data_IF_942966823454
#
_entry.id   IF_942966823454
#
_cell.length_a   1.000
_cell.length_b   1.000
_cell.length_c   1.000
_cell.angle_alpha   90.00
_cell.angle_beta   90.00
_cell.angle_gamma   90.00
#
_symmetry.space_group_name_H-M   'P 1'
#
loop_
_entity.id
_entity.type
_entity.pdbx_description
1 polymer ?
#
# COMPACT_ATOMS: atom_id res chain seq x y z
N UNK A 1 -20.42 -4.99 12.82
CA UNK A 1 -20.00 -5.09 11.73
C UNK A 1 -20.59 -3.80 11.07
N UNK A 2 -19.70 -3.22 9.58
CA UNK A 2 -20.84 -1.95 9.32
C UNK A 2 -21.29 -2.47 7.52
N UNK A 3 -22.29 -2.18 7.72
CA UNK A 3 -23.47 -2.21 6.35
C UNK A 3 -23.01 -0.69 5.45
N UNK A 4 -22.54 -0.90 4.32
CA UNK A 4 -22.00 -0.39 3.34
C UNK A 4 -23.44 -0.63 2.34
N UNK A 5 -24.59 0.83 1.76
CA UNK A 5 -25.37 0.85 0.76
C UNK A 5 -24.92 2.57 0.35
N UNK A 6 -24.29 1.88 -0.61
CA UNK A 6 -24.00 3.53 -1.66
C UNK A 6 -24.78 3.70 -3.13
N UNK A 7 -25.37 4.64 -3.01
CA UNK A 7 -25.91 5.06 -4.37
C UNK A 7 -25.40 6.25 -5.12
N UNK A 8 -25.79 6.22 -6.54
CA UNK A 8 -24.91 7.29 -7.48
C UNK A 8 -25.06 6.60 -8.93
N UNK A 9 -25.43 8.17 -9.89
CA UNK A 9 -25.47 7.98 -10.94
C UNK A 9 -24.22 8.78 -11.89
N UNK A 10 -23.69 9.64 -11.06
CA UNK A 10 -22.16 10.18 -11.62
C UNK A 10 -21.67 10.93 -10.84
N UNK A 11 -19.68 10.93 -11.61
CA UNK A 11 -19.02 11.34 -10.23
C UNK A 11 -18.44 12.58 -11.30
N UNK A 12 -16.68 12.86 -10.89
CA UNK A 12 -16.68 13.65 -11.15
C UNK A 12 -16.26 13.46 -12.71
N UNK A 13 -16.23 12.44 -12.95
CA UNK A 13 -15.52 11.55 -14.40
C UNK A 13 -16.82 11.21 -15.74
N UNK A 14 -18.00 11.66 -15.12
CA UNK A 14 -19.56 11.58 -15.83
C UNK A 14 -20.60 10.31 -15.33
N UNK A 15 -21.67 10.09 -16.24
CA UNK A 15 -21.84 8.85 -15.30
C UNK A 15 -21.41 7.57 -14.88
N UNK A 16 -21.73 6.42 -14.28
CA UNK A 16 -21.28 5.61 -13.81
C UNK A 16 -21.60 4.19 -15.07
N UNK A 17 -20.24 4.05 -15.70
CA UNK A 17 -20.49 3.10 -16.63
C UNK A 17 -20.86 1.66 -15.91
N UNK A 18 -21.69 0.58 -16.43
CA UNK A 18 -22.22 -0.47 -16.14
C UNK A 18 -20.34 -1.59 -16.26
N UNK A 19 -20.06 -1.40 -18.02
CA UNK A 19 -18.65 -2.25 -18.10
C UNK A 19 -17.56 -2.49 -16.91
N UNK A 20 -17.45 -1.83 -16.13
CA UNK A 20 -17.06 -1.85 -14.48
C UNK A 20 -17.50 -3.22 -14.19
N UNK A 21 -18.82 -3.56 -14.04
CA UNK A 21 -20.02 -4.43 -13.39
C UNK A 21 -19.86 -5.67 -13.80
N UNK A 22 -19.82 -5.86 -15.28
CA UNK A 22 -19.78 -7.26 -15.78
C UNK A 22 -18.22 -7.48 -16.40
N UNK A 23 -17.50 -6.87 -15.90
CA UNK A 23 -15.94 -7.36 -15.82
C UNK A 23 -15.37 -7.49 -17.72
N UNK A 24 -16.11 -6.42 -18.51
CA UNK A 24 -15.73 -6.39 -19.60
C UNK A 24 -14.74 -5.67 -20.55
N UNK A 25 -13.45 -5.80 -19.68
CA UNK A 25 -12.53 -4.99 -19.90
C UNK A 25 -10.77 -5.63 -19.27
N UNK A 26 -10.13 -5.55 -19.84
CA UNK A 26 -8.92 -6.53 -19.42
C UNK A 26 -8.29 -6.47 -17.74
N UNK A 27 -8.93 -7.08 -17.25
CA UNK A 27 -8.90 -6.99 -15.63
C UNK A 27 -7.35 -7.32 -14.97
N UNK A 28 -6.40 -8.01 -16.46
CA UNK A 28 -5.04 -7.80 -15.74
C UNK A 28 -4.30 -6.83 -15.79
N UNK A 29 -5.13 -5.47 -16.53
CA UNK A 29 -4.67 -4.72 -16.08
C UNK A 29 -4.61 -3.75 -15.13
N UNK A 30 -5.72 -4.20 -14.19
CA UNK A 30 -6.03 -3.74 -12.94
C UNK A 30 -5.16 -3.95 -11.57
N UNK A 31 -4.33 -3.55 -10.84
CA UNK A 31 -4.18 -3.89 -9.46
C UNK A 31 -5.02 -4.09 -8.53
N UNK A 32 -6.11 -3.74 -8.88
CA UNK A 32 -7.00 -4.39 -7.32
C UNK A 32 -8.17 -5.50 -8.00
N UNK A 33 -8.21 -6.04 -8.70
CA UNK A 33 -8.61 -6.84 -9.38
C UNK A 33 -8.39 -7.95 -9.27
N UNK A 34 -8.22 -9.31 -9.26
CA UNK A 34 -7.93 -10.47 -9.10
C UNK A 34 -8.47 -11.59 -9.97
N UNK A 35 -7.87 -11.53 -11.18
CA UNK A 35 -8.26 -11.97 -12.20
C UNK A 35 -8.51 -14.02 -12.42
N UNK A 36 -8.04 -14.82 -11.04
CA UNK A 36 -8.49 -16.15 -11.07
C UNK A 36 -9.77 -15.99 -9.93
N UNK A 37 -9.93 -14.82 -9.22
CA UNK A 37 -11.21 -14.87 -8.44
C UNK A 37 -12.24 -14.03 -9.42
N UNK A 38 -12.09 -13.32 -10.55
CA UNK A 38 -13.00 -12.58 -11.09
C UNK A 38 -14.05 -13.13 -11.96
N UNK A 39 -13.27 -15.00 -12.20
CA UNK A 39 -14.38 -16.17 -12.92
C UNK A 39 -15.31 -16.95 -11.69
N UNK A 40 -15.32 -16.33 -10.39
CA UNK A 40 -15.99 -16.84 -9.55
C UNK A 40 -17.73 -15.75 -9.35
N UNK A 41 -17.51 -14.82 -10.07
CA UNK A 41 -18.37 -13.65 -9.82
C UNK A 41 -19.57 -13.55 -10.53
N UNK A 42 -20.68 -13.71 -10.00
CA UNK A 42 -21.96 -13.99 -10.58
C UNK A 42 -23.13 -12.80 -11.04
N UNK A 43 -23.56 -13.10 -11.95
CA UNK A 43 -24.16 -11.64 -12.51
C UNK A 43 -25.64 -12.20 -13.01
N UNK A 44 -26.33 -11.23 -12.70
CA UNK A 44 -28.18 -11.15 -13.35
C UNK A 44 -28.20 -10.22 -14.14
N UNK A 45 -29.26 -10.09 -14.63
CA UNK A 45 -29.80 -9.09 -15.51
C UNK A 45 -31.24 -9.16 -15.71
N UNK A 46 -32.07 -8.28 -15.64
CA UNK A 46 -33.90 -8.41 -16.11
C UNK A 46 -34.66 -9.75 -17.51
N UNK A 47 -33.55 -9.61 -18.43
CA UNK A 47 -33.80 -10.45 -19.54
C UNK A 47 -33.65 -11.83 -19.24
N UNK A 48 -31.99 -12.08 -18.68
CA UNK A 48 -31.97 -13.67 -18.82
C UNK A 48 -31.76 -14.14 -17.48
N UNK A 49 -31.98 -13.48 -16.42
CA UNK A 49 -31.60 -14.41 -14.99
C UNK A 49 -30.11 -14.36 -14.94
N UNK A 50 -30.07 -15.05 -13.91
CA UNK A 50 -28.24 -15.50 -13.40
C UNK A 50 -27.47 -15.76 -14.61
N UNK A 51 -26.44 -15.47 -14.61
CA UNK A 51 -25.37 -15.93 -15.42
C UNK A 51 -23.96 -16.04 -14.59
N UNK A 52 -22.97 -16.71 -14.99
CA UNK A 52 -21.61 -16.77 -14.71
C UNK A 52 -20.64 -16.61 -15.78
N UNK A 53 -19.47 -16.69 -15.38
CA UNK A 53 -18.05 -16.54 -15.83
C UNK A 53 -18.44 -17.92 -17.44
N UNK A 54 -18.60 -18.85 -16.55
CA UNK A 54 -18.39 -20.10 -17.61
C UNK A 54 -19.57 -20.17 -18.53
N UNK A 55 -20.74 -19.65 -18.28
CA UNK A 55 -22.08 -19.03 -19.11
C UNK A 55 -21.49 -18.25 -19.94
N UNK A 56 -21.13 -17.67 -19.73
CA UNK A 56 -20.34 -15.77 -20.63
C UNK A 56 -19.70 -16.56 -21.95
N UNK A 57 -19.21 -17.31 -21.72
CA UNK A 57 -17.61 -17.88 -22.50
C UNK A 57 -18.18 -18.71 -23.62
N UNK A 58 -19.65 -19.62 -22.96
CA UNK A 58 -20.47 -20.49 -24.13
C UNK A 58 -20.68 -20.03 -25.37
N UNK A 59 -20.30 -20.33 -26.29
CA UNK A 59 -20.63 -19.25 -27.85
C UNK A 59 -22.18 -19.82 -28.52
N UNK A 60 -22.38 -20.56 -27.96
CA UNK A 60 -24.62 -21.12 -28.18
C UNK A 60 -25.00 -20.66 -27.49
N UNK A 61 -24.30 -19.14 -26.89
CA UNK A 61 -25.65 -18.21 -26.11
C UNK A 61 -25.18 -17.00 -26.43
N UNK A 62 -26.41 -16.16 -26.64
CA UNK A 62 -26.10 -14.93 -26.56
C UNK A 62 -25.84 -13.93 -25.18
N UNK A 63 -24.06 -13.44 -25.27
CA UNK A 63 -23.88 -12.81 -24.27
C UNK A 63 -24.39 -11.32 -24.16
N UNK A 64 -24.68 -10.78 -23.76
CA UNK A 64 -25.24 -9.64 -24.21
C UNK A 64 -24.77 -8.87 -22.40
N UNK A 65 -24.20 -7.52 -22.83
CA UNK A 65 -22.89 -6.76 -21.76
C UNK A 65 -24.35 -6.03 -20.85
N UNK A 66 -23.89 -5.00 -19.89
CA UNK A 66 -24.99 -4.66 -18.60
C UNK A 66 -25.35 -3.23 -19.45
N UNK A 67 -24.19 -2.74 -20.51
CA UNK A 67 -24.48 -1.84 -20.83
C UNK A 67 -25.74 -2.05 -22.46
N UNK A 68 -25.27 -3.41 -22.59
CA UNK A 68 -26.45 -3.19 -24.01
C UNK A 68 -28.03 -3.86 -23.16
N UNK A 69 -27.91 -4.13 -22.02
CA UNK A 69 -29.36 -4.73 -21.59
C UNK A 69 -30.15 -3.54 -20.99
N UNK A 70 -29.17 -2.62 -20.54
CA UNK A 70 -30.09 -0.97 -19.94
C UNK A 70 -30.14 -0.42 -21.05
N UNK A 71 -29.42 -0.62 -22.73
CA UNK A 71 -29.82 0.35 -23.64
C UNK A 71 -31.39 -0.95 -24.28
N UNK A 72 -31.31 -1.97 -24.37
CA UNK A 72 -32.34 -2.72 -24.13
C UNK A 72 -33.74 -2.19 -23.90
N UNK A 73 -33.89 -2.07 -22.46
CA UNK A 73 -34.71 -1.88 -21.27
C UNK A 73 -34.98 -0.87 -21.81
N UNK A 74 -34.26 0.71 -21.88
CA UNK A 74 -34.27 1.98 -22.64
C UNK A 74 -35.10 2.22 -23.23
N UNK A 75 -34.91 1.56 -24.61
CA UNK A 75 -35.42 1.59 -26.05
C UNK A 75 -36.99 0.90 -26.09
N UNK A 76 -36.75 -0.32 -25.25
CA UNK A 76 -38.56 -0.78 -25.03
C UNK A 76 -39.23 -0.25 -24.64
N UNK A 77 -38.69 0.55 -23.02
CA UNK A 77 -39.90 1.09 -22.30
C UNK A 77 -39.73 2.47 -22.71
N UNK A 78 -38.91 3.33 -23.06
CA UNK A 78 -39.35 4.94 -23.23
C UNK A 78 -38.67 5.55 -24.05
N UNK A 79 -38.73 4.78 -25.53
CA UNK A 79 -38.49 4.82 -26.74
C UNK A 79 -40.08 5.84 -27.56
N UNK A 80 -41.41 5.64 -27.14
CA UNK A 80 -42.41 6.39 -27.13
C UNK A 80 -42.06 7.46 -26.57
N UNK A 81 -41.71 7.60 -25.08
CA UNK A 81 -41.62 9.25 -25.46
C UNK A 81 -40.83 9.83 -25.63
N UNK A 82 -39.31 9.37 -26.20
CA UNK A 82 -38.46 10.18 -26.89
C UNK A 82 -38.99 10.78 -28.03
N UNK A 83 -39.75 9.39 -28.60
CA UNK A 83 -39.90 10.30 -30.45
C UNK A 83 -41.57 10.80 -30.54
N UNK A 84 -42.33 10.63 -28.87
CA UNK A 84 -43.35 11.58 -29.05
C UNK A 84 -42.68 12.86 -28.71
N UNK A 85 -41.95 13.21 -27.89
CA UNK A 85 -41.58 14.58 -27.32
C UNK A 85 -40.79 15.08 -28.41
N UNK A 86 -39.71 14.42 -29.68
CA UNK A 86 -38.85 14.92 -30.84
C UNK A 86 -40.63 15.24 -31.57
N UNK A 87 -41.38 14.56 -32.29
CA UNK A 87 -42.19 14.83 -32.60
C UNK A 87 -43.09 16.68 -32.35
N UNK A 88 -43.37 16.63 -31.27
CA UNK A 88 -43.52 17.81 -30.44
C UNK A 88 -42.92 18.98 -30.59
N UNK A 89 -41.47 18.96 -30.51
CA UNK A 89 -40.35 19.62 -30.37
C UNK A 89 -40.41 20.53 -31.95
N UNK A 90 -40.27 18.96 -33.07
CA UNK A 90 -40.40 19.97 -34.26
C UNK A 90 -42.06 20.69 -34.50
N UNK A 91 -42.68 20.03 -33.97
CA UNK A 91 -43.78 21.23 -34.16
C UNK A 91 -43.82 22.25 -33.80
N UNK A 92 -43.42 22.48 -32.62
CA UNK A 92 -42.76 23.74 -32.01
C UNK A 92 -41.63 24.25 -32.64
N UNK A 93 -41.36 23.57 -33.59
CA UNK A 93 -39.86 23.61 -34.73
C UNK A 93 -38.50 24.31 -33.40
N UNK A 94 -38.35 23.18 -32.78
CA UNK A 94 -37.57 23.34 -31.71
C UNK A 94 -36.53 22.25 -31.94
N UNK A 95 -36.33 21.83 -32.90
CA UNK A 95 -35.46 20.64 -33.41
C UNK A 95 -34.26 20.26 -32.62
N UNK A 96 -33.71 21.65 -32.16
CA UNK A 96 -32.42 21.53 -31.74
C UNK A 96 -32.42 20.71 -30.21
N UNK A 97 -33.64 20.73 -29.58
CA UNK A 97 -34.03 19.88 -28.50
C UNK A 97 -34.51 18.48 -28.72
N UNK A 98 -34.35 17.87 -29.80
CA UNK A 98 -34.90 16.39 -30.31
C UNK A 98 -33.67 15.33 -29.33
N UNK A 99 -33.74 14.11 -29.23
CA UNK A 99 -32.98 13.41 -28.73
C UNK A 99 -33.35 11.93 -28.44
N UNK A 100 -32.14 11.34 -28.45
CA UNK A 100 -32.25 10.09 -28.66
C UNK A 100 -32.16 9.34 -27.47
N UNK A 101 -32.64 7.73 -27.01
CA UNK A 101 -32.79 6.82 -25.93
C UNK A 101 -31.46 6.63 -25.40
N UNK A 102 -30.51 6.85 -26.14
CA UNK A 102 -29.01 6.79 -25.48
C UNK A 102 -28.29 8.26 -24.85
N UNK A 103 -29.36 9.14 -25.35
CA UNK A 103 -29.16 10.75 -24.58
C UNK A 103 -29.86 10.31 -23.50
N UNK A 104 -30.66 9.62 -23.20
CA UNK A 104 -31.75 9.55 -21.80
C UNK A 104 -30.32 8.66 -20.65
N UNK A 105 -30.02 7.41 -21.27
CA UNK A 105 -28.56 7.07 -20.73
C UNK A 105 -27.05 7.41 -20.05
N UNK A 106 -27.26 8.52 -21.02
CA UNK A 106 -26.18 9.32 -20.66
C UNK A 106 -25.91 10.63 -19.70
N UNK A 107 -27.77 10.95 -19.33
CA UNK A 107 -27.66 12.00 -18.67
C UNK A 107 -27.91 11.55 -17.32
N UNK A 108 -27.09 12.79 -16.38
CA UNK A 108 -27.35 12.30 -15.01
C UNK A 108 -27.84 12.31 -14.57
N UNK A 109 -29.74 12.62 -14.79
CA UNK A 109 -30.61 13.00 -14.01
C UNK A 109 -31.70 11.65 -14.56
N UNK A 110 -31.11 10.45 -16.09
CA UNK A 110 -32.81 9.88 -16.25
C UNK A 110 -31.05 8.44 -16.49
N UNK A 111 -30.21 8.37 -16.62
CA UNK A 111 -29.65 7.24 -16.50
C UNK A 111 -29.62 6.57 -15.13
N UNK A 112 -29.74 5.05 -15.54
CA UNK A 112 -29.66 4.36 -13.81
C UNK A 112 -28.87 4.61 -12.78
N UNK A 113 -29.43 4.20 -12.04
CA UNK A 113 -29.05 4.36 -10.78
C UNK A 113 -27.70 3.39 -10.00
N UNK A 114 -26.99 3.06 -9.79
CA UNK A 114 -26.14 2.47 -8.97
C UNK A 114 -26.38 2.20 -7.45
N UNK A 115 -26.78 0.84 -6.78
CA UNK A 115 -26.48 1.05 -5.44
C UNK A 115 -25.52 -0.12 -5.29
N UNK A 116 -24.55 0.21 -4.22
CA UNK A 116 -23.44 -1.17 -3.87
C UNK A 116 -23.60 -1.00 -2.55
N UNK A 117 -23.78 -2.84 -2.55
CA UNK A 117 -24.46 -3.45 -1.30
C UNK A 117 -22.91 -3.78 -0.62
N UNK A 118 -21.91 -4.05 0.50
CA UNK A 118 -21.26 -4.49 1.45
C UNK A 118 -21.41 -4.44 2.49
N UNK A 119 -21.20 -5.58 3.14
CA UNK A 119 -21.31 -6.08 4.70
C UNK A 119 -19.80 -6.63 5.16
N UNK A 120 -19.24 -5.68 6.01
CA UNK A 120 -17.97 -5.66 6.57
C UNK A 120 -17.15 -4.59 5.29
N UNK A 121 -15.56 -4.96 6.12
CA UNK A 121 -14.69 -4.44 5.86
C UNK A 121 -13.88 -5.65 5.44
N UNK A 122 -12.35 -4.84 4.43
CA UNK A 122 -11.45 -5.65 4.50
C UNK A 122 -10.82 -6.89 5.32
N UNK A 123 -10.91 -6.29 6.65
CA UNK A 123 -10.86 -7.54 7.61
C UNK A 123 -11.14 -8.19 8.49
N UNK A 124 -13.03 -7.72 8.20
CA UNK A 124 -13.88 -8.47 8.84
C UNK A 124 -15.46 -8.71 7.86
N UNK A 125 -15.43 -9.25 6.97
CA UNK A 125 -16.32 -9.55 6.29
C UNK A 125 -17.12 -10.58 6.13
N UNK A 126 -18.59 -10.64 5.62
CA UNK A 126 -19.28 -11.18 5.99
C UNK A 126 -19.11 -12.80 4.58
N UNK A 127 -19.49 -13.84 4.63
CA UNK A 127 -19.33 -14.64 3.48
C UNK A 127 -20.22 -14.51 2.21
N UNK A 128 -19.44 -14.46 1.34
CA UNK A 128 -19.98 -14.26 -0.38
C UNK A 128 -21.52 -14.55 -0.14
N UNK A 129 -21.94 -15.77 0.07
CA UNK A 129 -23.00 -16.35 0.44
C UNK A 129 -24.27 -15.64 1.38
N UNK A 130 -23.51 -15.35 1.90
CA UNK A 130 -24.51 -14.56 3.30
C UNK A 130 -24.80 -13.30 2.59
N UNK A 131 -23.98 -12.36 2.25
CA UNK A 131 -24.23 -11.52 1.44
C UNK A 131 -25.11 -11.37 0.01
N UNK A 132 -24.86 -12.21 -0.89
CA UNK A 132 -25.93 -12.66 -1.51
C UNK A 132 -27.34 -12.86 -1.00
N UNK A 133 -27.30 -13.84 -0.29
CA UNK A 133 -29.15 -13.84 0.32
C UNK A 133 -29.85 -12.90 0.87
N UNK A 134 -28.80 -12.34 1.82
CA UNK A 134 -29.15 -10.82 2.40
C UNK A 134 -29.75 -9.85 1.46
N UNK A 135 -29.01 -10.06 0.33
CA UNK A 135 -29.27 -8.78 -1.07
C UNK A 135 -30.23 -9.61 -2.03
N UNK A 136 -30.52 -10.59 -1.94
CA UNK A 136 -32.07 -11.06 -2.69
C UNK A 136 -32.92 -11.07 -1.94
N UNK A 137 -32.88 -11.24 -1.01
CA UNK A 137 -34.46 -11.06 0.32
C UNK A 137 -34.46 -9.62 0.34
N UNK A 138 -33.70 -8.91 0.40
CA UNK A 138 -33.88 -7.50 0.07
C UNK A 138 -34.84 -6.99 -1.16
N UNK A 139 -34.20 -7.42 -2.26
CA UNK A 139 -34.17 -7.61 -3.90
C UNK A 139 -36.05 -7.51 -4.01
N UNK A 140 -36.18 -8.90 -3.22
CA UNK A 140 -37.64 -9.73 -2.96
C UNK A 140 -39.03 -8.32 -2.23
N UNK A 141 -38.41 -7.88 -1.68
CA UNK A 141 -39.27 -7.07 -0.69
C UNK A 141 -39.16 -5.49 -1.58
N UNK A 142 -37.65 -4.92 -2.27
CA UNK A 142 -37.70 -4.10 -2.86
C UNK A 142 -38.82 -3.96 -4.36
N UNK A 143 -38.67 -5.11 -5.05
CA UNK A 143 -39.82 -5.26 -5.98
C UNK A 143 -41.48 -5.29 -5.66
N UNK A 144 -41.57 -5.72 -4.05
CA UNK A 144 -42.79 -6.25 -3.39
C UNK A 144 -43.53 -4.79 -3.29
N UNK A 145 -42.52 -3.54 -3.21
CA UNK A 145 -43.13 -2.31 -2.30
C UNK A 145 -42.90 -1.47 -3.08
N UNK A 146 -41.78 -1.63 -4.45
CA UNK A 146 -41.86 -0.62 -5.44
C UNK A 146 -41.92 -0.59 -6.96
N UNK A 147 -41.69 -2.32 -7.39
CA UNK A 147 -41.63 -2.49 -8.59
C UNK A 147 -42.68 -2.14 -9.66
N UNK A 148 -42.72 -1.24 -9.35
CA UNK A 148 -44.61 -0.36 -9.95
C UNK A 148 -43.67 0.83 -10.67
N UNK A 149 -42.81 1.35 -10.08
CA UNK A 149 -42.09 2.30 -10.41
C UNK A 149 -40.82 2.08 -10.34
N UNK A 150 -39.70 1.36 -9.72
CA UNK A 150 -38.38 1.27 -9.51
C UNK A 150 -38.04 -0.17 -10.12
N UNK A 151 -37.14 -0.02 -11.37
CA UNK A 151 -36.89 -1.30 -11.77
C UNK A 151 -35.56 -1.87 -11.88
N UNK A 152 -34.81 -3.01 -10.94
CA UNK A 152 -33.46 -3.66 -11.09
C UNK A 152 -33.04 -4.23 -12.71
N UNK A 153 -32.48 -3.36 -13.59
CA UNK A 153 -32.18 -4.10 -14.60
C UNK A 153 -30.75 -5.10 -14.72
N UNK A 154 -29.93 -4.62 -13.92
CA UNK A 154 -28.90 -5.32 -13.97
C UNK A 154 -28.21 -5.36 -12.76
N UNK A 155 -27.39 -6.84 -12.06
CA UNK A 155 -26.42 -6.54 -10.72
C UNK A 155 -25.26 -7.67 -10.69
N UNK A 156 -24.10 -7.54 -10.39
CA UNK A 156 -23.09 -8.17 -9.80
C UNK A 156 -22.46 -8.43 -8.96
N UNK A 157 -22.14 -10.00 -8.50
CA UNK A 157 -21.33 -9.95 -7.07
C UNK A 157 -20.09 -10.10 -7.68
N UNK A 158 -19.46 -9.54 -7.16
CA UNK A 158 -17.38 -9.07 -7.29
C UNK A 158 -17.01 -9.63 -6.31
N UNK A 159 -16.63 -11.27 -6.39
CA UNK A 159 -15.82 -11.55 -5.69
C UNK A 159 -14.27 -11.23 -5.69
N UNK A 160 -13.47 -10.41 -6.72
CA UNK A 160 -12.23 -10.38 -6.95
C UNK A 160 -11.27 -9.26 -6.67
N UNK A 161 -12.29 -8.72 -5.37
CA UNK A 161 -11.70 -7.66 -5.04
C UNK A 161 -11.55 -7.62 -3.24
N UNK A 162 -11.01 -6.80 -2.88
CA UNK A 162 -10.87 -6.72 -1.08
C UNK A 162 -11.65 -7.48 -0.31
N UNK A 163 -12.91 -6.73 -0.94
CA UNK A 163 -13.81 -7.26 0.27
C UNK A 163 -15.21 -7.78 -1.16
N UNK A 164 -16.28 -9.06 -0.77
CA UNK A 164 -17.17 -9.65 -1.54
C UNK A 164 -18.46 -7.76 -1.52
N UNK A 165 -18.84 -7.41 -2.53
CA UNK A 165 -19.45 -7.00 -2.97
C UNK A 165 -20.44 -6.61 -4.02
N UNK A 166 -21.77 -5.93 -3.91
CA UNK A 166 -22.60 -5.95 -5.17
C UNK A 166 -22.86 -4.78 -5.61
N UNK A 167 -22.50 -4.26 -7.18
CA UNK A 167 -23.14 -3.11 -7.80
C UNK A 167 -24.71 -3.83 -8.67
N UNK A 168 -25.56 -2.67 -8.28
CA UNK A 168 -26.85 -3.22 -8.46
C UNK A 168 -27.48 -1.85 -9.52
N UNK A 169 -28.01 -1.87 -10.42
CA UNK A 169 -27.99 -0.57 -11.43
C UNK A 169 -29.98 -0.46 -11.39
N UNK A 170 -30.59 0.32 -11.18
CA UNK A 170 -31.92 0.67 -11.42
C UNK A 170 -32.19 1.62 -11.72
N UNK A 171 -33.58 1.82 -12.58
CA UNK A 171 -34.23 2.73 -13.26
C UNK A 171 -35.39 3.05 -12.47
N UNK A 172 -36.22 4.54 -12.32
CA UNK A 172 -36.81 5.21 -11.55
C UNK A 172 -37.55 5.31 -12.45
N UNK A 173 -39.36 5.16 -13.32
CA UNK A 173 -39.46 5.78 -13.77
C UNK A 173 -41.18 5.96 -13.49
N UNK A 174 -41.96 6.73 -14.53
CA UNK A 174 -43.21 7.61 -13.77
C UNK A 174 -44.21 7.86 -15.28
N UNK A 175 -45.24 7.76 -15.62
CA UNK A 175 -45.62 8.23 -16.73
C UNK A 175 -45.63 9.42 -16.60
N UNK A 176 -45.57 10.88 -17.89
CA UNK A 176 -45.56 11.80 -17.80
C UNK A 176 -46.77 12.37 -17.81
N UNK A 177 -46.74 13.95 -18.00
CA UNK A 177 -48.24 14.71 -17.89
C UNK A 177 -49.18 14.11 -19.28
N UNK A 178 -48.27 13.41 -20.12
CA UNK A 178 -49.16 13.01 -21.59
C UNK A 178 -49.31 11.49 -21.85
N UNK A 179 -49.28 10.71 -20.57
CA UNK A 179 -49.56 9.51 -20.36
C UNK A 179 -48.01 8.78 -20.83
N UNK A 180 -46.96 9.10 -20.90
CA UNK A 180 -45.54 8.71 -21.71
C UNK A 180 -45.03 7.69 -20.55
N UNK A 181 -44.66 6.79 -20.58
CA UNK A 181 -43.47 6.39 -19.35
C UNK A 181 -42.34 7.30 -19.67
N UNK A 182 -41.43 7.72 -18.51
CA UNK A 182 -40.20 8.53 -18.73
C UNK A 182 -39.38 8.24 -17.76
N UNK A 183 -37.77 8.05 -17.28
CA UNK A 183 -37.28 7.93 -16.23
C UNK A 183 -37.60 9.56 -15.11
N UNK A 184 -37.95 9.15 -13.93
CA UNK A 184 -38.68 10.13 -13.35
C UNK A 184 -38.33 9.88 -11.90
N UNK A 185 -37.10 10.21 -11.22
CA UNK A 185 -37.10 9.66 -10.06
C UNK A 185 -37.73 10.33 -8.88
N UNK A 186 -38.05 11.56 -8.70
CA UNK A 186 -39.01 12.11 -7.50
C UNK A 186 -40.05 11.91 -8.06
N UNK A 187 -40.84 12.33 -9.45
CA UNK A 187 -42.76 11.60 -9.79
C UNK A 187 -42.90 10.65 -8.97
N UNK A 188 -42.07 9.72 -9.52
CA UNK A 188 -41.93 7.78 -9.35
C UNK A 188 -41.80 7.92 -7.80
N UNK A 189 -40.87 8.26 -6.89
CA UNK A 189 -40.98 8.55 -5.70
C UNK A 189 -42.32 9.02 -5.04
N UNK A 190 -43.11 9.93 -5.40
CA UNK A 190 -44.42 10.51 -5.01
C UNK A 190 -45.46 10.03 -5.61
N UNK A 191 -45.29 9.31 -6.66
CA UNK A 191 -46.49 7.89 -6.50
C UNK A 191 -46.93 6.94 -5.94
N UNK A 192 -44.99 6.77 -5.40
CA UNK A 192 -45.19 5.21 -4.69
C UNK A 192 -45.51 5.77 -3.30
N UNK A 193 -46.07 7.41 -3.34
CA UNK A 193 -46.27 7.93 -1.46
C UNK A 193 -45.14 8.33 -0.56
N UNK A 194 -43.82 8.23 -1.18
CA UNK A 194 -42.96 8.36 0.13
C UNK A 194 -43.17 9.72 0.15
N UNK A 195 -42.89 10.07 1.29
CA UNK A 195 -43.00 11.63 2.09
C UNK A 195 -41.92 12.41 1.48
N UNK A 196 -41.78 13.45 1.55
CA UNK A 196 -40.31 14.31 2.20
C UNK A 196 -39.76 14.18 3.49
N UNK A 197 -38.80 14.39 3.82
CA UNK A 197 -38.18 14.35 4.77
C UNK A 197 -39.01 15.23 5.99
N UNK A 198 -38.97 16.26 5.18
CA UNK A 198 -39.58 17.49 5.86
C UNK A 198 -41.33 17.53 5.14
N UNK A 199 -42.05 16.98 5.74
CA UNK A 199 -43.75 17.50 4.57
C UNK A 199 -43.87 18.77 4.71
N UNK A 200 -44.00 19.80 5.52
CA UNK A 200 -44.02 20.84 5.94
C UNK A 200 -43.54 21.88 5.06
N UNK A 201 -42.23 21.59 4.55
CA UNK A 201 -41.02 22.88 3.83
C UNK A 201 -41.17 21.95 2.26
N UNK A 202 -41.01 23.06 1.68
CA UNK A 202 -41.18 22.74 -0.24
C UNK A 202 -39.90 21.89 -0.63
N UNK A 203 -40.17 20.89 -1.30
CA UNK A 203 -39.00 20.37 -2.13
C UNK A 203 -37.99 20.99 -2.54
N UNK A 204 -36.90 21.07 -2.24
CA UNK A 204 -35.35 20.99 -2.36
C UNK A 204 -33.81 20.08 -2.47
N UNK A 205 -33.28 21.03 -2.49
CA UNK A 205 -31.71 19.63 -2.94
C UNK A 205 -31.57 19.27 -1.25
N UNK A 206 -31.95 19.68 -0.23
CA UNK A 206 -31.78 19.19 1.07
C UNK A 206 -33.13 18.63 1.81
N UNK A 207 -34.62 18.80 1.08
CA UNK A 207 -35.70 18.02 1.31
C UNK A 207 -36.12 17.22 0.22
N UNK A 208 -35.98 15.89 -0.07
CA UNK A 208 -36.07 15.46 -1.65
C UNK A 208 -37.02 14.01 -0.86
N UNK A 209 -37.66 13.20 -1.56
CA UNK A 209 -38.27 12.01 -1.36
C UNK A 209 -37.14 11.22 -1.62
N UNK A 210 -36.17 10.87 -2.18
CA UNK A 210 -34.98 9.89 -2.16
C UNK A 210 -34.18 9.71 -1.03
N UNK A 211 -34.23 10.83 -0.30
CA UNK A 211 -33.42 10.82 1.20
C UNK A 211 -34.54 9.83 2.06
N UNK A 212 -35.94 9.92 2.16
CA UNK A 212 -36.50 9.32 2.72
C UNK A 212 -36.62 7.68 2.36
N UNK A 213 -36.62 7.87 0.67
CA UNK A 213 -36.18 6.43 0.05
C UNK A 213 -34.88 5.41 0.87
N UNK A 214 -33.66 6.49 0.75
CA UNK A 214 -32.99 5.97 1.04
C UNK A 214 -32.87 5.22 2.29
N UNK A 215 -33.61 5.90 3.67
CA UNK A 215 -33.36 5.52 4.79
C UNK A 215 -34.44 4.15 4.78
N UNK A 216 -35.90 4.32 4.42
CA UNK A 216 -36.33 2.92 3.91
C UNK A 216 -35.70 1.91 3.55
N UNK A 217 -35.11 1.86 2.36
CA UNK A 217 -34.40 0.74 1.88
C UNK A 217 -33.25 0.55 3.09
N UNK A 218 -32.78 1.15 3.86
CA UNK A 218 -31.73 0.92 4.78
C UNK A 218 -32.68 0.33 6.20
N UNK A 219 -33.69 0.45 6.28
CA UNK A 219 -34.70 0.23 7.11
C UNK A 219 -34.71 -1.76 7.19
N UNK A 220 -35.07 -1.50 5.91
CA UNK A 220 -35.20 -3.33 5.40
C UNK A 220 -34.34 -3.82 5.45
N UNK A 221 -32.89 -3.71 4.77
CA UNK A 221 -31.71 -3.84 4.72
C UNK A 221 -31.48 -4.53 6.32
N UNK A 222 -31.22 -3.58 7.06
CA UNK A 222 -31.08 -3.77 8.49
C UNK A 222 -31.48 -5.23 8.77
N UNK A 223 -32.88 -4.77 8.69
CA UNK A 223 -34.34 -5.58 9.32
C UNK A 223 -33.81 -7.42 8.62
N UNK A 224 -33.73 -7.73 7.61
CA UNK A 224 -32.94 -8.77 6.66
C UNK A 224 -31.59 -9.16 7.08
N UNK A 225 -30.69 -8.09 7.80
CA UNK A 225 -29.37 -8.92 8.39
C UNK A 225 -29.93 -9.12 8.97
N UNK A 226 -30.45 -8.52 9.99
CA UNK A 226 -30.85 -8.88 11.40
C UNK A 226 -31.23 -10.39 11.79
N UNK A 227 -32.33 -10.46 10.79
CA UNK A 227 -32.99 -12.07 10.76
C UNK A 227 -31.89 -13.00 10.58
N UNK A 228 -31.02 -12.95 10.16
CA UNK A 228 -29.35 -13.35 9.73
C UNK A 228 -28.35 -13.54 10.33
N UNK A 229 -28.80 -12.86 11.46
CA UNK A 229 -28.00 -13.04 12.79
C UNK A 229 -27.11 -11.96 13.09
N UNK A 230 -26.87 -10.76 12.14
CA UNK A 230 -25.65 -9.97 11.69
C UNK A 230 -25.77 -8.64 13.24
N UNK A 231 -24.72 -8.60 13.21
CA UNK A 231 -25.25 -7.14 14.65
C UNK A 231 -24.43 -5.92 13.99
N UNK A 232 -25.02 -4.88 13.11
CA UNK A 232 -24.60 -4.20 12.64
C UNK A 232 -24.66 -2.66 13.52
N UNK A 233 -23.76 -1.67 13.23
CA UNK A 233 -23.30 -0.10 13.54
C UNK A 233 -24.86 0.43 13.09
N UNK A 234 -25.58 0.85 14.00
CA UNK A 234 -27.00 1.67 13.91
C UNK A 234 -27.06 3.10 13.04
N UNK A 235 -25.58 3.77 13.77
CA UNK A 235 -25.37 4.91 13.85
C UNK A 235 -24.89 5.36 12.33
N UNK A 236 -26.36 6.27 11.35
CA UNK A 236 -24.93 6.35 10.11
C UNK A 236 -24.47 7.42 9.84
N UNK A 237 -23.14 6.97 9.76
CA UNK A 237 -22.36 7.76 9.21
C UNK A 237 -22.16 8.70 8.02
N UNK A 238 -22.88 9.70 8.06
CA UNK A 238 -23.09 10.69 6.85
C UNK A 238 -21.63 11.05 6.79
N UNK A 239 -20.70 11.38 6.02
CA UNK A 239 -19.25 11.78 5.68
C UNK A 239 -18.34 11.60 5.91
N UNK A 240 -18.25 10.09 6.31
CA UNK A 240 -16.90 10.10 6.66
C UNK A 240 -16.18 9.61 5.71
N UNK A 241 -14.73 10.86 6.11
CA UNK A 241 -13.69 10.62 5.35
C UNK A 241 -14.32 11.95 3.78
N UNK A 242 -13.74 13.48 3.25
CA UNK A 242 -14.10 13.46 2.12
C UNK A 242 -14.08 12.59 0.94
N UNK A 243 -15.31 12.46 0.69
CA UNK A 243 -15.17 11.02 -0.74
C UNK A 243 -14.62 11.30 -1.75
N UNK A 244 -13.69 10.65 -1.53
CA UNK A 244 -12.97 10.21 -2.64
C UNK A 244 -13.19 9.05 -3.62
N UNK A 245 -13.38 9.04 -5.01
CA UNK A 245 -14.04 7.97 -5.83
C UNK A 245 -13.00 7.09 -5.78
N UNK A 246 -13.21 5.76 -6.06
CA UNK A 246 -12.44 4.91 -5.46
C UNK A 246 -11.27 4.36 -6.17
N UNK A 247 -10.51 5.28 -7.18
CA UNK A 247 -9.08 5.81 -7.46
C UNK A 247 -8.88 6.60 -6.99
N UNK A 248 -9.24 8.35 -6.60
CA UNK A 248 -8.70 8.71 -5.64
C UNK A 248 -8.32 8.03 -4.30
N UNK A 249 -9.13 7.19 -3.80
CA UNK A 249 -9.51 6.65 -2.29
C UNK A 249 -7.76 5.97 -2.85
N UNK A 250 -7.60 5.12 -3.95
CA UNK A 250 -6.92 4.03 -4.25
C UNK A 250 -5.43 5.04 -4.47
N UNK A 251 -5.65 6.48 -5.18
CA UNK A 251 -4.35 6.83 -5.18
C UNK A 251 -3.81 7.50 -3.87
N UNK A 252 -4.33 8.17 -2.73
CA UNK A 252 -4.46 7.96 -1.41
C UNK A 252 -3.62 7.69 -0.65
N UNK A 253 -4.21 5.94 -1.29
CA UNK A 253 -3.53 5.22 0.12
C UNK A 253 -2.06 4.76 -0.80
N UNK A 254 -1.97 4.68 -2.15
CA UNK A 254 -0.62 4.52 -2.68
C UNK A 254 0.33 5.99 -2.19
N UNK A 255 -0.34 7.20 -2.26
CA UNK A 255 0.61 8.38 -1.53
C UNK A 255 1.00 7.96 -0.15
N UNK A 256 -0.32 7.68 0.62
CA UNK A 256 0.42 7.56 2.10
C UNK A 256 1.72 5.79 1.73
N UNK A 257 1.57 4.86 1.53
CA UNK A 257 2.26 3.89 1.18
C UNK A 257 4.08 4.29 0.38
N UNK A 258 3.93 4.92 -0.68
CA UNK A 258 4.97 5.53 -0.62
C UNK A 258 5.44 6.51 0.29
N UNK A 259 4.67 7.47 0.74
CA UNK A 259 5.31 8.66 2.16
C UNK A 259 6.24 7.60 3.54
N UNK A 260 5.12 6.83 3.09
CA UNK A 260 5.67 5.32 4.42
C UNK A 260 7.37 4.70 3.69
N UNK A 261 7.36 4.23 2.57
CA UNK A 261 8.48 4.27 1.95
C UNK A 261 9.53 5.16 2.18
N UNK A 262 9.56 6.14 1.98
CA UNK A 262 10.80 7.40 1.91
C UNK A 262 11.05 7.88 3.10
N UNK A 263 9.90 7.63 4.40
CA UNK A 263 10.67 7.22 5.73
C UNK A 263 11.43 6.63 6.41
N UNK A 264 11.01 5.23 6.09
CA UNK A 264 12.15 4.10 6.09
C UNK A 264 13.27 3.91 4.87
N UNK A 265 13.15 4.74 3.88
CA UNK A 265 14.65 5.28 3.56
C UNK A 265 15.45 5.73 4.17
N UNK A 266 14.84 7.16 4.39
CA UNK A 266 15.71 8.26 5.23
C UNK A 266 15.85 7.61 6.77
N UNK A 267 15.38 6.73 7.36
CA UNK A 267 16.00 6.04 8.55
C UNK A 267 17.29 4.65 8.32
N UNK A 268 17.08 4.39 6.91
CA UNK A 268 18.21 3.43 6.70
C UNK A 268 19.19 4.73 5.83
N UNK A 269 19.03 5.75 5.73
CA UNK A 269 20.52 6.61 5.18
C UNK A 269 20.94 7.17 6.74
N UNK A 270 20.29 7.44 7.80
CA UNK A 270 20.73 7.65 8.62
C UNK A 270 21.56 6.80 9.24
N UNK A 271 20.85 5.35 9.51
CA UNK A 271 21.67 4.20 10.12
C UNK A 271 23.10 4.20 9.48
N UNK A 272 23.38 4.51 8.26
CA UNK A 272 24.72 4.53 7.14
C UNK A 272 25.43 5.08 7.70
N UNK A 273 25.04 6.38 7.77
CA UNK A 273 25.95 7.54 8.37
C UNK A 273 26.41 7.32 9.58
N UNK A 274 25.67 6.78 10.57
CA UNK A 274 25.81 6.29 11.86
C UNK A 274 27.21 5.33 11.58
N UNK A 275 27.15 4.42 11.02
CA UNK A 275 28.06 3.32 10.85
C UNK A 275 29.61 3.89 9.84
N UNK A 276 29.14 5.00 9.00
CA UNK A 276 30.50 6.12 8.48
C UNK A 276 30.87 6.47 9.27
N UNK A 277 30.69 6.95 10.70
CA UNK A 277 31.10 7.51 11.81
C UNK A 277 31.80 6.91 12.47
N UNK A 278 31.41 5.64 12.74
CA UNK A 278 32.31 4.77 13.89
C UNK A 278 33.10 3.93 13.27
N UNK A 279 32.89 3.73 11.97
CA UNK A 279 34.40 3.29 11.00
C UNK A 279 35.18 4.48 11.30
N UNK A 280 35.58 6.01 10.81
CA UNK A 280 36.10 6.61 11.25
C UNK A 280 37.17 6.91 12.59
N UNK A 281 35.64 6.48 13.64
CA UNK A 281 36.19 6.89 15.15
C UNK A 281 37.16 5.10 15.21
N UNK A 282 36.62 3.73 14.73
CA UNK A 282 37.86 2.84 15.04
C UNK A 282 39.06 2.66 14.57
N UNK A 283 38.62 2.84 13.18
CA UNK A 283 40.20 3.01 11.96
C UNK A 283 40.68 3.92 12.73
N UNK A 284 40.45 5.08 13.16
CA UNK A 284 41.72 6.09 13.86
C UNK A 284 42.32 5.54 15.27
N UNK A 285 41.49 5.25 15.87
CA UNK A 285 41.72 4.46 17.64
C UNK A 285 42.47 3.13 16.73
N UNK A 286 42.21 2.10 16.29
CA UNK A 286 43.07 1.04 15.76
C UNK A 286 44.60 1.28 15.43
N UNK A 287 44.35 2.73 14.21
CA UNK A 287 46.16 3.12 13.28
C UNK A 287 46.69 3.26 14.77
N UNK A 288 46.38 4.23 16.05
CA UNK A 288 47.06 4.87 16.66
C UNK A 288 47.92 3.54 17.83
N UNK A 289 47.10 2.47 17.95
CA UNK A 289 47.05 1.73 18.68
C UNK A 289 48.25 0.61 18.28
N UNK A 290 47.86 0.61 16.45
CA UNK A 290 48.65 -0.40 15.59
C UNK A 290 50.17 0.23 15.73
N UNK A 291 50.48 1.77 15.46
CA UNK A 291 51.48 2.40 15.67
C UNK A 291 52.36 2.48 16.93
N UNK A 292 51.79 2.31 17.90
CA UNK A 292 51.98 1.81 19.28
C UNK A 292 52.85 1.25 19.49
N UNK A 293 51.95 -0.22 19.22
CA UNK A 293 52.17 -1.51 19.15
C UNK A 293 53.88 -2.23 18.21
N UNK A 294 53.98 -1.22 17.29
CA UNK A 294 55.02 -1.30 16.09
C UNK A 294 56.51 -0.87 16.86
N UNK A 295 56.15 0.43 17.41
CA UNK A 295 57.18 1.58 17.98
C UNK A 295 57.85 0.35 19.18
N UNK A 296 57.00 -0.30 20.01
CA UNK A 296 56.93 -1.02 21.05
C UNK A 296 57.99 -2.50 20.90
N UNK A 297 57.39 -3.04 19.23
CA UNK A 297 58.08 -4.10 18.75
C UNK A 297 59.68 -3.34 18.20
N UNK A 298 59.33 -2.67 17.77
CA UNK A 298 60.73 -2.27 16.99
C UNK A 298 62.01 -1.20 18.03
N UNK A 299 61.66 -1.11 19.28
CA UNK A 299 62.36 -1.18 19.97
C UNK A 299 63.04 -2.16 20.82
N UNK A 300 62.41 -3.33 20.77
CA UNK A 300 62.91 -4.18 20.90
C UNK A 300 63.61 -5.28 19.84
N UNK A 301 63.81 -4.79 19.28
CA UNK A 301 64.57 -5.49 17.59
C UNK A 301 65.51 -4.45 17.54
N UNK A 302 65.83 -3.21 18.33
CA UNK A 302 66.94 -2.12 17.62
C UNK A 302 68.07 -2.43 18.44
N UNK A 303 69.54 -2.64 18.30
CA UNK A 303 70.17 -2.84 18.77
C UNK A 303 70.75 -3.40 19.97
N UNK A 304 69.30 -4.31 20.54
CA UNK A 304 69.35 -5.09 22.03
C UNK A 304 70.28 -5.60 21.79
N UNK A 305 70.56 -6.40 20.69
CA UNK A 305 71.81 -7.92 20.66
C UNK A 305 72.72 -7.25 20.32
N UNK A 306 73.19 -6.20 19.94
CA UNK A 306 74.72 -5.23 19.85
C UNK A 306 74.91 -4.79 21.21
N UNK A 307 74.00 -4.45 22.22
CA UNK A 307 73.76 -4.27 23.67
C UNK A 307 75.07 -5.46 24.71
N UNK A 308 73.81 -6.44 24.35
CA UNK A 308 74.15 -7.72 25.01
C UNK A 308 75.72 -8.47 24.57
N UNK A 309 75.36 -8.00 22.78
CA UNK A 309 77.63 -8.80 22.76
C UNK A 309 78.34 -7.63 23.58
N UNK A 310 78.47 -6.40 23.90
CA UNK A 310 78.79 -5.18 24.52
C UNK A 310 78.58 -5.74 25.81
N UNK A 311 77.98 -5.76 26.81
CA UNK A 311 77.95 -6.38 28.14
C UNK A 311 78.60 -7.77 28.70
N UNK A 312 78.33 -8.46 27.63
CA UNK A 312 79.07 -9.75 27.30
C UNK A 312 80.66 -9.55 27.54
N UNK A 313 80.99 -8.41 26.68
CA UNK A 313 83.01 -8.13 26.21
C UNK A 313 83.49 -7.54 27.91
N UNK A 314 82.21 -6.63 28.74
CA UNK A 314 81.98 -6.51 29.83
C UNK A 314 82.66 -7.14 31.12
N UNK A 315 81.67 -8.26 30.75
CA UNK A 315 81.70 -9.52 31.83
C UNK A 315 83.24 -9.95 31.88
N UNK A 316 83.45 -10.08 30.41
CA UNK A 316 84.88 -10.62 29.83
C UNK A 316 86.15 -9.97 30.42
N UNK A 317 86.34 -8.75 30.44
CA UNK A 317 87.08 -7.75 30.76
C UNK A 317 87.32 -7.55 31.93
N UNK A 318 86.08 -7.70 33.02
CA UNK A 318 86.33 -8.00 34.30
C UNK A 318 86.65 -9.37 34.71
N UNK A 319 86.77 -10.37 34.38
CA UNK A 319 86.75 -11.51 34.89
C UNK A 319 88.35 -11.42 35.81
N UNK A 320 88.52 -12.16 36.55
CA UNK A 320 89.68 -12.43 37.86
C UNK A 320 90.79 -12.84 36.91
N UNK A 321 90.46 -14.09 35.80
CA UNK A 321 91.68 -14.64 34.28
C UNK A 321 92.53 -13.35 34.04
N UNK A 322 92.00 -11.92 33.79
CA UNK A 322 92.48 -10.94 32.76
C UNK A 322 94.05 -10.37 33.79
N UNK A 323 95.25 -11.04 32.47
CA UNK A 323 96.67 -10.43 32.84
C UNK A 323 96.51 -8.67 33.00
N UNK A 324 95.34 -7.79 32.41
CA UNK A 324 95.81 -6.67 32.10
C UNK A 324 95.89 -5.69 33.26
N UNK A 325 96.24 -4.38 33.16
CA UNK A 325 96.67 -3.52 34.25
C UNK A 325 94.80 -3.10 34.89
N UNK A 326 94.66 -3.08 35.99
CA UNK A 326 93.20 -2.80 36.28
C UNK A 326 92.94 -1.44 35.68
N UNK A 327 94.08 -0.85 36.14
CA UNK A 327 93.55 1.28 35.42
C UNK A 327 93.08 0.60 33.99
N UNK A 328 93.83 -0.36 33.23
CA UNK A 328 93.26 -0.33 31.44
C UNK A 328 92.43 -0.79 31.57
N UNK A 329 91.77 -1.61 31.94
CA UNK A 329 90.03 -2.75 32.25
C UNK A 329 89.64 -1.56 32.80
N UNK A 330 89.72 -0.79 33.71
CA UNK A 330 88.52 0.24 33.95
C UNK A 330 88.47 1.15 32.85
N UNK A 331 89.65 1.57 32.07
CA UNK A 331 89.60 2.96 31.07
C UNK A 331 88.82 2.10 30.15
N UNK A 332 88.76 0.78 29.72
CA UNK A 332 87.91 -0.01 28.70
C UNK A 332 86.51 -0.11 29.15
N UNK A 333 86.32 -0.74 30.19
CA UNK A 333 84.80 -0.73 30.69
C UNK A 333 84.16 0.81 30.52
N UNK A 334 85.06 2.33 31.00
CA UNK A 334 84.26 3.39 31.02
C UNK A 334 83.98 3.58 29.78
N UNK A 335 84.97 3.04 28.04
CA UNK A 335 84.92 3.18 27.15
C UNK A 335 83.46 2.63 26.73
N UNK A 336 83.16 1.60 26.76
CA UNK A 336 82.19 0.44 26.57
C UNK A 336 80.93 0.96 27.19
N UNK A 337 80.83 1.36 28.28
CA UNK A 337 79.80 2.22 29.12
C UNK A 337 79.44 3.69 28.16
N UNK A 338 80.18 4.40 27.63
CA UNK A 338 80.41 5.53 27.04
C UNK A 338 79.35 4.88 25.32
N UNK A 339 79.53 4.01 25.19
CA UNK A 339 79.13 3.27 23.93
C UNK A 339 77.93 2.72 24.14
N UNK A 340 77.40 2.30 24.75
CA UNK A 340 75.94 1.51 25.37
C UNK A 340 75.26 2.78 25.65
N UNK A 341 75.89 4.03 26.50
CA UNK A 341 74.97 5.21 26.13
C UNK A 341 74.34 5.65 25.30
N UNK A 342 75.42 5.61 23.90
CA UNK A 342 75.60 5.90 22.73
C UNK A 342 74.55 5.76 21.76
N UNK A 343 74.11 4.03 21.95
CA UNK A 343 73.56 3.25 21.32
C UNK A 343 71.92 3.50 21.68
N UNK A 344 71.72 3.45 23.21
CA UNK A 344 71.06 3.69 23.76
C UNK A 344 70.07 5.10 23.52
N UNK A 345 71.00 6.00 23.07
CA UNK A 345 70.26 7.96 22.75
C UNK A 345 70.02 7.26 21.31
N UNK A 346 70.70 6.96 20.37
CA UNK A 346 70.33 6.53 19.23
C UNK A 346 69.29 6.15 18.80
N UNK A 347 69.24 4.59 19.53
CA UNK A 347 67.70 3.86 19.02
C UNK A 347 66.82 4.95 19.57
N UNK A 348 66.51 5.50 21.11
CA UNK A 348 65.64 6.08 21.54
C UNK A 348 65.04 7.63 20.15
N UNK A 349 66.21 7.80 20.09
CA UNK A 349 65.91 9.19 18.63
C UNK A 349 65.56 8.79 17.57
N UNK A 350 65.90 7.42 16.91
CA UNK A 350 65.34 7.11 16.05
C UNK A 350 64.09 6.64 16.10
N UNK A 351 63.33 5.66 17.20
CA UNK A 351 62.21 5.36 17.85
C UNK A 351 61.35 6.67 17.89
N UNK A 352 61.78 7.53 18.10
CA UNK A 352 60.81 9.09 18.50
C UNK A 352 60.51 9.72 17.10
N UNK A 353 61.56 9.34 16.08
CA UNK A 353 61.29 10.02 14.94
C UNK A 353 60.51 8.97 13.81
N UNK A 354 61.05 7.90 14.11
CA UNK A 354 59.37 7.15 13.59
C UNK A 354 57.73 7.02 13.95
N UNK A 355 58.23 6.96 15.26
CA UNK A 355 56.91 7.25 16.04
C UNK A 355 56.08 8.82 15.73
N UNK A 356 56.64 9.91 15.59
CA UNK A 356 56.75 11.03 15.11
C UNK A 356 55.66 10.74 13.27
N UNK A 357 56.49 9.96 12.61
CA UNK A 357 56.61 9.93 11.43
C UNK A 357 55.07 9.38 10.88
N UNK A 358 54.88 8.35 11.76
CA UNK A 358 53.91 7.51 11.82
C UNK A 358 52.49 8.02 12.00
N UNK A 359 52.70 8.97 13.39
CA UNK A 359 51.85 9.81 14.02
C UNK A 359 51.08 11.10 13.35
N UNK A 360 52.06 11.07 12.14
CA UNK A 360 52.05 12.67 11.20
C UNK A 360 50.84 12.32 10.99
N UNK A 361 49.42 13.70 10.92
CA UNK A 361 48.17 13.53 10.40
C UNK A 361 47.90 13.29 9.31
N UNK A 362 48.60 13.38 7.89
CA UNK A 362 48.54 13.29 6.67
C UNK A 362 48.40 11.82 6.51
N UNK A 363 49.56 11.02 6.81
CA UNK A 363 49.69 9.41 6.90
C UNK A 363 48.34 8.92 7.48
N UNK A 364 48.06 9.23 9.00
CA UNK A 364 47.33 8.26 9.89
C UNK A 364 45.97 9.20 8.80
N UNK A 365 45.44 10.19 8.43
CA UNK A 365 44.31 10.29 7.85
C UNK A 365 44.76 9.01 5.83
N UNK A 366 45.46 9.47 5.23
CA UNK A 366 45.53 8.65 4.17
C UNK A 366 45.23 6.94 4.34
N UNK A 367 45.45 6.31 5.70
CA UNK A 367 45.49 5.23 5.76
C UNK A 367 44.12 4.97 6.15
N UNK A 368 43.21 5.78 7.25
CA UNK A 368 41.86 5.58 7.87
C UNK A 368 41.24 5.55 6.23
N UNK A 369 41.23 6.70 5.26
CA UNK A 369 40.35 6.85 4.46
C UNK A 369 41.00 5.26 3.69
N UNK A 370 41.85 4.51 3.26
CA UNK A 370 41.92 3.42 2.64
C UNK A 370 41.50 2.10 3.49
N UNK A 371 41.32 2.26 5.04
CA UNK A 371 40.58 1.32 5.30
C UNK A 371 38.85 1.83 4.95
N UNK A 372 38.25 2.88 4.66
CA UNK A 372 37.07 3.34 5.12
C UNK A 372 37.10 2.73 3.24
N UNK A 373 37.82 3.03 2.29
CA UNK A 373 37.19 2.43 1.18
C UNK A 373 37.02 1.13 0.87
N UNK A 374 37.75 0.18 1.57
CA UNK A 374 37.57 -1.42 1.83
C UNK A 374 36.61 -2.00 2.35
N UNK A 375 36.44 -1.23 3.63
CA UNK A 375 35.18 -1.98 4.10
C UNK A 375 33.83 -1.56 3.93
N UNK A 376 33.77 -0.07 3.34
CA UNK A 376 32.47 0.34 3.03
C UNK A 376 31.78 -0.80 1.97
N UNK A 377 32.16 -1.22 1.21
CA UNK A 377 31.69 -2.15 -0.05
C UNK A 377 30.74 -3.27 0.80
N UNK A 378 31.93 -3.81 1.53
CA UNK A 378 31.16 -5.38 2.94
C UNK A 378 30.49 -4.75 3.59
N UNK A 379 30.73 -3.70 4.45
CA UNK A 379 29.21 -3.27 4.95
C UNK A 379 28.23 -2.93 4.49
N UNK A 380 27.70 -2.40 3.46
CA UNK A 380 26.74 -2.22 2.40
C UNK A 380 26.18 -3.42 2.11
N UNK A 381 27.31 -4.44 1.79
CA UNK A 381 26.69 -5.90 1.64
C UNK A 381 25.92 -6.68 2.70
N UNK A 382 26.34 -6.48 3.77
CA UNK A 382 26.01 -7.33 5.32
C UNK A 382 25.45 -6.68 5.35
N UNK A 383 24.39 -4.99 5.34
CA UNK A 383 23.79 -4.58 5.33
C UNK A 383 21.82 -4.89 4.53
N UNK A 384 22.55 -5.20 3.36
CA UNK A 384 21.10 -5.93 2.02
C UNK A 384 21.30 -6.89 3.03
N UNK A 385 22.27 -8.02 2.64
CA UNK A 385 21.88 -8.92 3.60
C UNK A 385 20.90 -9.28 4.44
N UNK A 386 21.52 -8.33 6.20
CA UNK A 386 20.69 -8.14 7.16
C UNK A 386 19.35 -7.49 6.63
N UNK A 387 18.65 -6.98 5.81
CA UNK A 387 17.42 -6.30 5.29
C UNK A 387 17.03 -7.73 4.75
N UNK A 388 17.27 -8.37 3.90
CA UNK A 388 16.91 -9.45 3.21
C UNK A 388 16.39 -10.87 4.31
N UNK A 389 17.39 -11.25 5.09
CA UNK A 389 17.51 -11.95 6.20
C UNK A 389 16.19 -11.44 7.03
N UNK A 390 15.71 -10.58 7.25
CA UNK A 390 14.95 -9.69 8.11
C UNK A 390 13.04 -10.02 7.53
N UNK A 391 13.56 -9.92 5.71
CA UNK A 391 12.18 -9.88 5.11
C UNK A 391 11.59 -11.18 5.42
N UNK A 392 12.94 -11.88 5.19
CA UNK A 392 12.40 -13.67 4.78
C UNK A 392 12.13 -13.83 6.87
N UNK A 393 12.40 -13.40 7.41
CA UNK A 393 12.15 -13.48 8.90
C UNK A 393 10.42 -13.33 9.17
N UNK A 394 10.47 -11.93 9.08
CA UNK A 394 8.73 -11.43 8.65
C UNK A 394 7.77 -12.38 7.52
N UNK A 395 7.88 -12.51 6.80
CA UNK A 395 7.59 -13.46 6.07
C UNK A 395 7.10 -15.11 6.61
N UNK A 396 7.93 -15.47 7.15
CA UNK A 396 7.97 -16.30 7.55
C UNK A 396 7.16 -16.24 9.22
N UNK A 397 7.47 -15.23 10.01
CA UNK A 397 6.45 -14.76 11.30
C UNK A 397 4.72 -14.57 10.82
N UNK A 398 4.64 -13.90 9.55
CA UNK A 398 3.47 -14.07 9.12
C UNK A 398 2.52 -15.38 8.43
N UNK A 399 3.31 -15.98 7.92
CA UNK A 399 3.27 -17.78 7.65
C UNK A 399 2.73 -18.19 8.41
N UNK A 400 3.64 -18.28 10.03
CA UNK A 400 3.34 -18.97 11.16
C UNK A 400 2.34 -18.40 11.93
N UNK A 401 2.14 -17.22 12.05
CA UNK A 401 0.62 -16.35 12.35
C UNK A 401 -1.09 -17.09 12.29
N UNK A 402 -0.40 -17.16 10.40
CA UNK A 402 -1.49 -18.01 9.22
C UNK A 402 -1.61 -19.22 10.22
N UNK A 403 -0.79 -20.25 9.59
CA UNK A 403 -0.87 -21.24 10.33
C UNK A 403 -1.39 -21.43 12.25
N UNK A 404 -1.03 -20.91 12.71
CA UNK A 404 -1.67 -21.29 14.15
C UNK A 404 -2.96 -20.69 14.35
N UNK A 405 -3.73 -19.36 13.42
CA UNK A 405 -4.68 -19.44 13.20
C UNK A 405 -5.83 -20.41 12.72
N UNK A 406 -4.97 -21.03 11.40
CA UNK A 406 -6.25 -22.38 11.11
C UNK A 406 -5.98 -23.56 12.43
N UNK A 407 -4.62 -23.92 12.85
CA UNK A 407 -4.55 -24.74 14.34
C UNK A 407 -5.40 -24.47 15.53
N UNK A 408 -6.30 -23.31 15.45
CA UNK A 408 -7.16 -22.68 16.33
C UNK A 408 -8.57 -23.23 15.73
N UNK A 409 -8.63 -23.11 14.51
CA UNK A 409 -10.23 -23.11 13.85
C UNK A 409 -10.51 -24.98 13.72
N UNK A 410 -9.90 -25.50 13.74
CA UNK A 410 -9.63 -27.43 14.08
C UNK A 410 -10.09 -27.93 15.64
#
# INVERSE_FOLDING_TARGET
MKLTRHNGRSGKHGTYNPRHNDRRFDVENSEHIDAERARQNVYWDCYRGFTTHDFRENPEQPDFSFEEIERMYYYEHYADHVNAQNARNEKTRHIERNRTVDDLLKNNKTCPEESIYQIGTMEESVPPETLALIVSEFYEEFENRFGSHIHILDWALHLDEGTPHIHERHVFDCENRYGELCPQQEKALEELGIPLPKPEQAKGKHNNRKQTFDAVCRTILFDIAKRHGLHLEQEPSYGGREYLEKQDYILMKQKEQLAAQEQKLEELTLKIEDVDNLIDEVSSVAYDKAVELVTDEVKNMTHQEDIEMIEDTKVWLQSSERKAPQKERDYALARLDGIIKKIRKAMQSTLEKVKSALLHADKKQAVTEEIKKQTKPSIVESLYRGMEEQRKRDSESQTQKKQKKQDMEL
#
